data_IF_508913408935
#
_entry.id   IF_508913408935
#
_cell.length_a   1.000
_cell.length_b   1.000
_cell.length_c   1.000
_cell.angle_alpha   90.00
_cell.angle_beta   90.00
_cell.angle_gamma   90.00
#
_symmetry.space_group_name_H-M   'P 1'
#
loop_
_entity.id
_entity.type
_entity.pdbx_description
1 polymer ?
#
# COMPACT_ATOMS: atom_id res chain seq x y z
N UNK A 1 15.51 -14.97 15.99
CA UNK A 1 14.98 -14.79 14.75
C UNK A 1 13.56 -15.70 14.72
N UNK A 2 12.73 -15.39 13.76
CA UNK A 2 11.71 -15.54 13.09
C UNK A 2 11.81 -15.79 11.77
N UNK A 3 10.88 -16.68 11.28
CA UNK A 3 10.40 -17.12 10.25
C UNK A 3 9.52 -16.69 9.71
N UNK A 4 9.25 -15.76 8.42
CA UNK A 4 8.21 -14.87 8.26
C UNK A 4 7.88 -15.55 6.67
N UNK A 5 6.59 -15.80 6.43
CA UNK A 5 6.13 -15.74 5.41
C UNK A 5 5.74 -14.43 4.56
N UNK A 6 5.83 -14.08 3.24
CA UNK A 6 5.91 -12.94 3.01
C UNK A 6 5.26 -13.37 1.54
N UNK A 7 4.66 -11.77 0.78
CA UNK A 7 4.38 -11.58 -0.81
C UNK A 7 4.67 -10.16 -1.03
N UNK A 8 5.43 -10.28 -2.29
CA UNK A 8 6.14 -8.92 -2.55
C UNK A 8 5.64 -8.96 -4.39
N UNK A 9 6.08 -7.28 -4.53
CA UNK A 9 5.91 -7.12 -5.76
C UNK A 9 7.51 -7.05 -6.22
N UNK A 10 7.94 -7.94 -7.16
CA UNK A 10 8.60 -7.37 -8.43
C UNK A 10 8.59 -5.63 -8.91
N UNK A 11 10.10 -5.35 -9.52
CA UNK A 11 9.69 -3.84 -10.67
C UNK A 11 9.17 -4.25 -12.04
N UNK A 12 8.61 -5.79 -12.37
CA UNK A 12 7.97 -5.97 -13.68
C UNK A 12 6.79 -6.54 -13.17
N UNK A 13 6.14 -6.13 -11.77
CA UNK A 13 4.75 -6.25 -11.40
C UNK A 13 4.61 -7.93 -10.97
N UNK A 14 5.65 -8.33 -11.22
CA UNK A 14 5.47 -10.10 -10.94
C UNK A 14 5.45 -10.21 -9.27
N UNK A 15 4.15 -10.76 -8.73
CA UNK A 15 4.21 -11.22 -7.77
C UNK A 15 4.78 -12.39 -7.17
N UNK A 16 6.30 -12.32 -6.10
CA UNK A 16 6.82 -13.07 -5.40
C UNK A 16 6.41 -13.46 -4.19
N UNK A 17 6.15 -14.63 -3.72
CA UNK A 17 5.98 -15.70 -2.47
C UNK A 17 7.21 -16.02 -1.71
N UNK A 18 7.57 -16.10 -0.67
CA UNK A 18 8.59 -16.93 -0.32
C UNK A 18 8.04 -16.61 1.46
N UNK A 19 9.52 -17.84 1.49
CA UNK A 19 9.94 -17.42 3.48
C UNK A 19 11.02 -16.24 3.69
N UNK A 20 11.52 -15.64 4.15
CA UNK A 20 12.93 -14.96 4.75
C UNK A 20 12.43 -15.29 6.42
N UNK A 21 13.97 -15.31 7.35
CA UNK A 21 14.10 -15.05 8.63
C UNK A 21 14.48 -13.57 8.71
N UNK A 22 13.60 -12.45 10.03
CA UNK A 22 13.75 -11.86 10.14
C UNK A 22 13.49 -11.23 11.38
N UNK A 23 14.15 -10.27 11.97
CA UNK A 23 14.09 -10.24 14.22
C UNK A 23 12.25 -9.17 13.55
N UNK A 24 12.17 -8.48 12.39
CA UNK A 24 10.92 -7.74 12.42
C UNK A 24 10.19 -7.73 11.05
N UNK A 25 9.16 -6.84 11.15
CA UNK A 25 8.83 -6.79 9.82
C UNK A 25 10.10 -5.12 8.84
N UNK A 26 10.55 -4.50 9.75
CA UNK A 26 11.19 -3.48 9.16
C UNK A 26 12.49 -4.23 8.73
N UNK A 27 12.73 -5.03 9.27
CA UNK A 27 14.29 -6.05 8.94
C UNK A 27 13.86 -6.98 7.50
N UNK A 28 12.38 -7.29 7.44
CA UNK A 28 11.97 -8.11 6.45
C UNK A 28 12.17 -7.06 5.26
N UNK A 29 11.17 -5.34 5.32
CA UNK A 29 11.26 -5.14 4.09
C UNK A 29 12.43 -4.42 4.04
N UNK A 30 13.33 -4.33 4.32
CA UNK A 30 14.62 -3.60 4.07
C UNK A 30 15.73 -5.07 3.19
N UNK A 31 15.49 -6.22 3.72
CA UNK A 31 15.88 -7.73 3.03
C UNK A 31 15.63 -7.79 1.89
N UNK A 32 13.77 -7.62 1.78
CA UNK A 32 13.09 -7.85 0.56
C UNK A 32 13.51 -6.29 -0.77
N UNK A 33 13.89 -4.86 0.15
CA UNK A 33 14.02 -4.55 -0.80
C UNK A 33 15.50 -4.07 -0.97
N UNK A 34 16.30 -4.46 -0.52
CA UNK A 34 17.59 -5.03 -1.12
C UNK A 34 17.45 -6.06 -2.41
N UNK A 35 16.67 -6.74 -2.51
CA UNK A 35 15.97 -7.69 -3.79
C UNK A 35 15.58 -6.91 -4.68
N UNK A 36 15.45 -5.58 -4.72
CA UNK A 36 14.40 -5.05 -5.37
C UNK A 36 13.18 -5.45 -5.65
N UNK A 37 12.68 -6.44 -4.09
CA UNK A 37 11.31 -6.80 -3.78
C UNK A 37 10.18 -5.67 -3.13
N UNK A 38 9.18 -5.08 -3.61
CA UNK A 38 8.20 -4.20 -2.62
C UNK A 38 7.62 -5.43 -1.83
N UNK A 39 7.50 -5.13 -0.54
CA UNK A 39 7.04 -5.93 0.18
C UNK A 39 5.05 -5.63 -0.03
N UNK A 40 4.31 -6.76 0.27
CA UNK A 40 2.87 -6.29 -0.10
C UNK A 40 2.18 -6.92 1.56
N UNK A 41 3.04 -8.07 1.84
CA UNK A 41 2.46 -8.49 3.51
C UNK A 41 3.38 -9.35 3.61
N UNK A 42 3.04 -9.78 5.17
CA UNK A 42 4.25 -10.31 5.28
C UNK A 42 3.34 -11.20 7.15
N UNK A 43 3.72 -12.09 7.52
CA UNK A 43 3.12 -12.66 8.83
C UNK A 43 4.46 -13.94 9.09
N UNK A 44 4.40 -13.56 10.76
CA UNK A 44 5.15 -14.51 11.26
C UNK A 44 4.87 -16.14 11.34
N UNK A 45 5.76 -17.08 10.82
CA UNK A 45 5.09 -18.58 11.17
C UNK A 45 4.73 -19.20 11.92
N UNK A 46 3.48 -19.45 11.70
CA UNK A 46 2.46 -19.72 13.26
C UNK A 46 1.64 -19.21 14.44
N UNK A 47 1.83 -17.21 13.64
CA UNK A 47 0.54 -16.13 14.20
C UNK A 47 -0.28 -16.21 13.24
N UNK A 48 -1.31 -16.42 13.94
CA UNK A 48 -2.64 -15.46 13.86
C UNK A 48 -2.64 -14.04 13.50
N UNK A 49 -2.87 -13.71 12.30
CA UNK A 49 -2.89 -12.07 11.97
C UNK A 49 -3.99 -11.24 13.11
N UNK A 50 -3.53 -10.98 14.52
CA UNK A 50 -4.61 -10.58 15.09
C UNK A 50 -5.32 -9.06 14.75
N UNK A 51 -4.93 -8.31 13.35
CA UNK A 51 -5.60 -7.44 13.30
C UNK A 51 -5.62 -7.31 11.84
N UNK A 52 -7.50 -7.69 11.54
CA UNK A 52 -7.92 -7.80 10.34
C UNK A 52 -8.54 -6.34 9.90
N UNK A 53 -7.12 -5.54 9.36
CA UNK A 53 -7.68 -4.13 8.73
C UNK A 53 -8.88 -4.43 8.19
N UNK A 54 -9.33 -3.89 8.13
CA UNK A 54 -10.89 -4.04 6.96
C UNK A 54 -10.30 -3.16 5.91
N UNK A 55 -10.60 -4.21 5.18
CA UNK A 55 -10.33 -3.86 3.43
C UNK A 55 -10.70 -3.45 2.71
N UNK A 56 -10.28 -2.41 1.92
CA UNK A 56 -11.44 -1.29 0.87
C UNK A 56 -11.87 -2.73 0.11
N UNK A 57 -13.40 -3.26 0.07
CA UNK A 57 -13.70 -3.76 -1.19
C UNK A 57 -13.54 -3.45 -2.75
N UNK A 58 -13.11 -4.14 -3.54
CA UNK A 58 -12.65 -4.41 -4.97
C UNK A 58 -13.94 -3.58 -5.55
N UNK A 59 -14.56 -2.95 -5.85
CA UNK A 59 -15.69 -2.09 -6.13
C UNK A 59 -15.38 -0.87 -5.56
N UNK A 60 -14.87 -0.39 -4.69
CA UNK A 60 -14.25 0.81 -4.61
C UNK A 60 -12.71 1.48 -4.58
N UNK A 61 -12.16 0.19 -4.32
CA UNK A 61 -10.69 0.63 -5.08
C UNK A 61 -10.61 0.54 -6.75
N UNK A 62 -11.52 -0.43 -7.35
CA UNK A 62 -11.08 -0.16 -8.44
C UNK A 62 -11.42 1.07 -9.34
N UNK A 63 -12.88 1.92 -8.91
CA UNK A 63 -13.44 3.36 -9.34
C UNK A 63 -11.71 4.36 -9.23
N UNK A 64 -11.58 4.08 -7.86
CA UNK A 64 -10.64 4.94 -7.38
C UNK A 64 -9.18 4.83 -7.96
N UNK A 65 -8.62 3.73 -8.27
CA UNK A 65 -7.46 3.12 -9.14
C UNK A 65 -7.39 4.08 -10.54
N UNK A 66 -8.74 3.71 -11.15
CA UNK A 66 -8.98 4.06 -12.65
C UNK A 66 -8.97 5.40 -12.51
N UNK A 67 -9.67 6.62 -11.50
CA UNK A 67 -9.50 7.90 -11.44
C UNK A 67 -8.37 8.17 -11.46
N UNK A 68 -7.64 7.77 -10.32
CA UNK A 68 -6.26 8.38 -9.64
C UNK A 68 -5.76 8.17 -10.90
N UNK A 69 -5.32 6.99 -11.59
CA UNK A 69 -4.50 6.84 -13.11
C UNK A 69 -4.96 8.11 -14.22
N UNK A 70 -6.26 8.32 -14.24
CA UNK A 70 -6.56 9.36 -15.44
C UNK A 70 -6.11 10.51 -15.23
N UNK A 71 -6.11 10.90 -13.74
CA UNK A 71 -5.84 12.85 -13.57
C UNK A 71 -4.01 12.15 -13.30
N UNK A 72 -3.49 11.69 -12.92
CA UNK A 72 -2.26 11.83 -13.06
C UNK A 72 -1.77 11.55 -14.73
N UNK A 73 -2.20 10.64 -15.43
CA UNK A 73 -2.10 10.85 -17.09
C UNK A 73 -2.54 12.52 -17.57
N UNK A 74 -3.35 13.47 -16.89
CA UNK A 74 -3.87 14.43 -17.34
C UNK A 74 -2.51 15.20 -16.79
N UNK A 75 -1.60 14.67 -16.36
CA UNK A 75 -0.99 15.50 -15.72
C UNK A 75 -1.53 16.81 -14.08
N UNK A 76 -2.50 16.11 -13.62
CA UNK A 76 -2.59 16.55 -12.45
C UNK A 76 -1.66 16.14 -11.36
N UNK A 77 -1.41 17.35 -10.30
CA UNK A 77 -0.63 16.68 -9.03
C UNK A 77 -1.14 15.84 -8.43
N UNK A 78 -0.25 14.67 -8.06
CA UNK A 78 -0.91 13.56 -6.91
C UNK A 78 -2.00 14.02 -6.04
N UNK A 79 -1.42 14.89 -5.24
CA UNK A 79 -1.90 16.08 -4.36
C UNK A 79 -3.79 16.40 -4.40
N UNK A 80 -3.55 16.83 -5.88
CA UNK A 80 -4.39 17.32 -6.44
C UNK A 80 -5.43 16.24 -6.61
N UNK A 81 -4.84 15.29 -6.97
CA UNK A 81 -6.06 14.26 -7.91
C UNK A 81 -6.22 13.54 -6.63
N UNK A 82 -5.73 13.28 -5.22
CA UNK A 82 -6.49 13.02 -4.12
C UNK A 82 -7.59 13.60 -3.33
N UNK A 83 -7.40 14.64 -3.33
CA UNK A 83 -8.23 15.88 -3.09
C UNK A 83 -9.51 15.33 -3.74
N UNK A 84 -9.14 15.52 -5.34
CA UNK A 84 -10.94 15.32 -6.22
C UNK A 84 -11.27 14.14 -5.94
N UNK A 85 -10.45 13.00 -5.66
CA UNK A 85 -11.01 11.95 -5.31
C UNK A 85 -11.92 11.81 -4.41
N UNK A 86 -11.47 12.14 -2.87
CA UNK A 86 -11.98 12.28 -1.71
C UNK A 86 -13.92 13.17 -1.68
N UNK A 87 -13.43 14.21 -2.20
CA UNK A 87 -14.52 15.52 -3.02
C UNK A 87 -15.37 14.55 -4.07
N UNK A 88 -15.24 13.68 -4.53
CA UNK A 88 -16.08 13.24 -5.63
C UNK A 88 -16.82 12.16 -4.93
N UNK A 89 -16.95 12.22 -3.13
CA UNK A 89 -18.41 11.30 -2.98
C UNK A 89 -17.94 10.13 -2.90
N UNK A 90 -17.15 9.56 -2.59
CA UNK A 90 -16.12 8.00 -1.94
C UNK A 90 -16.74 7.63 -0.57
N UNK A 91 -17.02 6.77 -0.58
CA UNK A 91 -17.63 5.70 0.73
C UNK A 91 -16.64 6.22 1.67
N UNK A 92 -16.97 6.85 3.15
CA UNK A 92 -16.71 7.18 4.25
C UNK A 92 -15.09 6.43 4.55
N UNK A 93 -15.02 4.94 4.36
CA UNK A 93 -14.04 4.03 4.76
C UNK A 93 -12.80 4.40 3.78
N UNK A 94 -13.46 4.82 2.35
CA UNK A 94 -12.19 5.22 1.47
C UNK A 94 -11.92 6.56 1.43
N UNK A 95 -12.63 7.84 1.88
CA UNK A 95 -12.39 9.04 2.37
C UNK A 95 -11.06 8.94 3.15
N UNK A 96 -11.24 8.79 4.60
CA UNK A 96 -10.38 8.20 5.25
C UNK A 96 -9.21 7.86 5.23
N UNK A 97 -9.05 6.44 4.08
CA UNK A 97 -7.87 5.79 3.33
C UNK A 97 -7.25 7.67 2.70
N UNK A 98 -7.97 7.91 2.28
CA UNK A 98 -7.73 9.28 1.02
C UNK A 98 -7.09 10.30 1.83
N UNK A 99 -8.03 10.87 2.77
CA UNK A 99 -7.60 11.76 3.82
C UNK A 99 -5.77 11.20 4.29
N UNK A 100 -5.79 10.04 5.05
CA UNK A 100 -4.67 9.53 5.39
C UNK A 100 -3.47 9.79 4.48
N UNK A 101 -3.31 9.34 3.18
CA UNK A 101 -2.58 9.43 2.10
C UNK A 101 -2.37 10.78 1.86
N UNK A 102 -3.26 12.23 1.90
CA UNK A 102 -3.02 12.98 1.94
C UNK A 102 -2.14 13.68 2.60
N UNK A 103 -2.53 13.45 4.39
CA UNK A 103 -2.06 14.57 5.09
C UNK A 103 0.01 13.78 5.25
N UNK A 104 0.02 11.89 4.43
CA UNK A 104 1.15 11.85 4.57
C UNK A 104 2.42 12.05 3.61
N UNK A 105 1.72 12.88 2.27
CA UNK A 105 1.83 13.41 1.04
C UNK A 105 2.59 14.49 1.55
N UNK A 106 1.69 15.09 1.80
CA UNK A 106 1.64 16.68 2.74
C UNK A 106 3.26 16.34 3.40
N UNK A 107 3.49 15.67 4.40
CA UNK A 107 4.81 15.75 5.16
C UNK A 107 5.86 14.72 4.67
N UNK A 108 6.43 14.71 3.11
CA UNK A 108 6.94 14.42 1.98
C UNK A 108 7.06 13.19 2.57
N UNK A 109 6.05 12.16 2.61
CA UNK A 109 6.30 10.79 2.47
C UNK A 109 6.09 10.49 1.13
N UNK A 110 6.50 9.56 0.24
CA UNK A 110 6.28 9.31 -0.73
C UNK A 110 5.04 7.88 -0.70
N UNK A 111 3.84 8.18 -1.98
CA UNK A 111 3.09 7.50 -1.83
C UNK A 111 3.41 6.03 -1.77
N UNK A 112 3.83 5.68 -1.74
CA UNK A 112 3.91 3.89 -1.48
C UNK A 112 4.21 3.84 0.06
N UNK A 113 5.09 4.61 0.53
CA UNK A 113 5.33 5.05 2.14
C UNK A 113 3.79 5.32 3.11
N UNK A 114 2.73 6.08 2.53
CA UNK A 114 2.31 6.48 3.23
C UNK A 114 0.55 5.50 3.19
N UNK A 115 -0.15 5.89 4.20
CA UNK A 115 -1.31 4.74 5.04
C UNK A 115 -1.11 3.65 5.27
#
# INVERSE_FOLDING_TARGET
MSTWRYRALAADGRRVRGELDAADLGELERLLGARALLLIDARPRGGHSLLRRKRIPRGELIPFCYHLEQLLAAGVPPFESLAALRDAGAEPRLQQVIDALIADVERGLPLSGAA
#
